data_IF_688739325726
#
_entry.id   IF_688739325726
#
_cell.length_a   1.000
_cell.length_b   1.000
_cell.length_c   1.000
_cell.angle_alpha   90.00
_cell.angle_beta   90.00
_cell.angle_gamma   90.00
#
_symmetry.space_group_name_H-M   'P 1'
#
loop_
_entity.id
_entity.type
_entity.pdbx_description
1 polymer ?
#
# COMPACT_ATOMS: atom_id res chain seq x y z
N UNK A 1 38.71 4.94 -4.73
CA UNK A 1 38.76 4.88 -3.57
C UNK A 1 37.47 3.28 -3.06
N UNK A 2 37.56 2.50 -2.32
CA UNK A 2 37.23 1.07 -1.96
C UNK A 2 35.66 1.92 -1.67
N UNK A 3 34.41 1.59 -1.91
CA UNK A 3 33.29 0.89 -1.11
C UNK A 3 33.02 0.43 0.03
N UNK A 4 33.06 1.19 1.36
CA UNK A 4 32.84 0.13 2.75
C UNK A 4 31.35 1.03 3.45
N UNK A 5 30.63 0.03 4.40
CA UNK A 5 30.43 0.58 5.25
C UNK A 5 30.50 1.50 6.71
N UNK A 6 29.65 2.28 6.65
CA UNK A 6 29.70 3.36 7.82
C UNK A 6 28.72 3.50 8.72
N UNK A 7 29.22 3.63 10.02
CA UNK A 7 28.16 3.74 10.78
C UNK A 7 27.85 4.32 11.24
N UNK A 8 27.20 6.37 11.38
CA UNK A 8 27.59 7.20 12.22
C UNK A 8 27.70 6.75 13.52
N UNK A 9 28.81 7.70 14.14
CA UNK A 9 28.71 8.09 15.64
C UNK A 9 27.40 8.87 16.10
N UNK A 10 26.79 8.45 17.36
CA UNK A 10 25.32 8.99 17.66
C UNK A 10 25.90 10.40 18.69
N UNK A 11 27.20 11.02 18.81
CA UNK A 11 27.60 11.93 19.56
C UNK A 11 27.72 12.10 20.95
N UNK A 12 27.40 10.73 21.58
CA UNK A 12 26.74 10.53 23.03
C UNK A 12 25.42 10.61 23.00
N UNK A 13 24.70 10.81 22.04
CA UNK A 13 23.03 11.22 21.73
C UNK A 13 22.36 10.17 21.86
N UNK A 14 21.27 9.78 21.57
CA UNK A 14 19.90 8.81 21.68
C UNK A 14 20.58 7.49 21.10
N UNK A 15 20.00 6.51 21.64
CA UNK A 15 20.46 4.61 21.44
C UNK A 15 19.14 4.67 20.84
N UNK A 16 19.34 4.05 19.81
CA UNK A 16 18.11 3.12 19.06
C UNK A 16 18.16 1.66 19.23
N UNK A 17 16.74 1.68 19.74
CA UNK A 17 16.37 -0.03 19.75
C UNK A 17 15.54 -0.28 18.60
N UNK A 18 15.08 -1.97 19.15
CA UNK A 18 14.56 -2.79 17.78
C UNK A 18 13.10 -2.23 17.37
N UNK A 19 12.25 -1.59 18.22
CA UNK A 19 10.90 -1.21 18.66
C UNK A 19 10.87 -0.07 17.85
N UNK A 20 11.56 0.06 16.90
CA UNK A 20 11.39 1.86 16.01
C UNK A 20 9.70 1.43 15.09
N UNK A 21 9.01 2.74 16.07
CA UNK A 21 7.60 2.84 15.22
C UNK A 21 7.68 2.81 13.94
N UNK A 22 7.87 3.11 12.91
CA UNK A 22 8.03 3.13 11.99
C UNK A 22 8.16 1.81 11.57
N UNK A 23 8.56 0.67 12.32
CA UNK A 23 8.77 -0.68 11.37
C UNK A 23 7.38 -1.36 12.19
N UNK A 24 7.61 -1.61 13.33
CA UNK A 24 6.46 -2.00 14.10
C UNK A 24 5.07 -1.78 13.24
N UNK A 25 4.54 -0.58 12.83
CA UNK A 25 3.46 -0.10 11.76
C UNK A 25 2.97 -1.02 10.79
N UNK A 26 4.69 -1.69 10.25
CA UNK A 26 4.24 -3.04 8.94
C UNK A 26 4.26 -4.70 9.89
N UNK A 27 4.10 -4.55 11.03
CA UNK A 27 4.44 -6.04 11.32
C UNK A 27 2.80 -7.03 11.33
N UNK A 28 3.41 -7.91 10.35
CA UNK A 28 2.10 -8.82 10.00
C UNK A 28 1.26 -8.52 8.54
N UNK A 29 1.92 -7.41 7.80
CA UNK A 29 1.71 -7.15 6.75
C UNK A 29 3.13 -6.68 5.29
N UNK A 30 4.11 -6.95 5.82
CA UNK A 30 5.37 -6.48 5.55
C UNK A 30 5.20 -6.35 3.87
N UNK A 31 5.18 -7.80 3.16
CA UNK A 31 5.31 -7.93 1.99
C UNK A 31 4.30 -7.06 1.17
N UNK A 32 3.34 -6.89 1.58
CA UNK A 32 1.98 -6.07 1.13
C UNK A 32 2.33 -4.63 1.03
N UNK A 33 2.86 -4.08 1.90
CA UNK A 33 3.45 -3.06 2.32
C UNK A 33 4.36 -2.51 1.04
N UNK A 34 5.42 -3.37 0.68
CA UNK A 34 6.31 -3.17 0.35
C UNK A 34 6.19 -3.19 -1.35
N UNK A 35 4.92 -4.38 -1.42
CA UNK A 35 4.32 -3.77 -2.82
C UNK A 35 3.72 -2.80 -3.50
N UNK A 36 2.82 -2.23 -2.70
CA UNK A 36 2.02 -1.24 -2.54
C UNK A 36 2.97 0.01 -2.41
N UNK A 37 3.83 -0.08 -1.69
CA UNK A 37 5.25 1.56 -1.45
C UNK A 37 5.81 1.55 -3.14
N UNK A 38 6.18 0.57 -3.32
CA UNK A 38 7.13 0.57 -4.62
C UNK A 38 6.10 0.78 -6.03
N UNK A 39 5.08 0.56 -5.97
CA UNK A 39 4.39 0.13 -6.91
C UNK A 39 3.70 2.18 -7.00
N UNK A 40 3.41 2.40 -5.84
CA UNK A 40 2.76 3.36 -5.59
C UNK A 40 3.93 4.78 -6.33
N UNK A 41 5.51 4.39 -5.71
CA UNK A 41 6.81 5.44 -5.85
C UNK A 41 6.97 5.11 -6.83
N UNK A 42 6.35 4.44 -7.87
CA UNK A 42 6.78 4.06 -9.37
C UNK A 42 5.88 4.77 -9.81
N UNK A 43 4.69 4.81 -10.11
CA UNK A 43 3.88 5.72 -10.53
C UNK A 43 3.53 7.11 -10.45
N UNK A 44 4.45 7.46 -9.42
CA UNK A 44 4.58 8.35 -8.74
C UNK A 44 6.10 9.34 -9.68
N UNK A 45 6.66 8.33 -10.04
CA UNK A 45 8.30 8.94 -10.76
C UNK A 45 7.72 8.52 -12.02
N UNK A 46 6.44 8.48 -12.92
CA UNK A 46 6.11 8.99 -14.34
C UNK A 46 6.46 9.48 -14.75
N UNK A 47 7.19 9.19 -16.09
CA UNK A 47 7.51 10.47 -16.98
C UNK A 47 7.21 11.03 -17.64
N UNK A 48 6.85 12.70 -17.21
CA UNK A 48 5.88 13.29 -17.49
C UNK A 48 5.16 13.61 -19.18
N UNK A 49 3.97 12.99 -19.57
CA UNK A 49 3.64 13.17 -21.25
C UNK A 49 3.68 11.74 -21.59
N UNK A 50 4.60 11.06 -21.04
CA UNK A 50 4.61 9.48 -21.45
C UNK A 50 3.48 8.93 -21.71
N UNK A 51 3.44 8.05 -22.46
CA UNK A 51 2.13 7.40 -23.02
C UNK A 51 1.99 6.07 -22.42
N UNK A 52 3.65 5.70 -22.26
CA UNK A 52 4.50 4.41 -22.11
C UNK A 52 3.55 3.95 -20.19
N UNK A 53 3.14 3.02 -19.88
CA UNK A 53 2.78 2.93 -19.18
C UNK A 53 4.19 2.21 -17.54
N UNK A 54 3.98 2.34 -16.97
CA UNK A 54 5.19 2.11 -15.78
C UNK A 54 5.63 0.62 -15.91
N UNK A 55 6.90 0.09 -15.85
CA UNK A 55 6.76 -1.38 -15.70
C UNK A 55 7.52 -1.90 -14.14
N UNK A 56 6.80 -2.61 -13.29
CA UNK A 56 7.92 -3.03 -12.01
C UNK A 56 8.11 -4.53 -12.16
N UNK A 57 9.02 -5.00 -11.40
CA UNK A 57 9.58 -6.46 -11.67
C UNK A 57 10.04 -6.69 -10.26
N UNK A 58 9.32 -7.77 -9.73
CA UNK A 58 9.77 -8.07 -8.43
C UNK A 58 10.12 -9.33 -8.55
N UNK A 59 11.13 -9.90 -8.63
CA UNK A 59 12.34 -10.75 -9.06
C UNK A 59 13.35 -11.58 -7.41
N UNK A 60 13.02 -12.81 -7.36
CA UNK A 60 13.67 -13.31 -5.69
C UNK A 60 15.15 -14.34 -6.30
N UNK A 61 16.49 -13.93 -6.10
CA UNK A 61 17.68 -14.36 -6.22
C UNK A 61 18.00 -15.40 -5.17
N UNK A 62 18.51 -15.99 -5.58
CA UNK A 62 19.45 -16.78 -4.15
C UNK A 62 21.22 -16.49 -4.88
N UNK A 63 21.22 -16.16 -3.69
CA UNK A 63 23.08 -15.68 -3.71
C UNK A 63 23.44 -16.51 -2.70
N UNK A 64 25.16 -16.75 -2.99
CA UNK A 64 25.91 -16.34 -1.60
C UNK A 64 25.92 -15.73 -0.84
N UNK A 65 25.67 -15.88 0.67
CA UNK A 65 25.95 -14.57 1.53
C UNK A 65 27.77 -13.96 1.68
N UNK A 66 28.46 -14.30 1.39
CA UNK A 66 29.74 -13.97 0.73
C UNK A 66 29.79 -12.57 -0.24
N UNK A 67 28.45 -13.11 -1.49
CA UNK A 67 28.26 -12.03 -2.08
C UNK A 67 26.86 -10.46 -1.89
N UNK A 68 27.29 -10.70 -0.76
CA UNK A 68 26.54 -9.82 -0.16
C UNK A 68 27.80 -8.24 -0.18
N UNK A 69 27.13 -7.17 -0.70
CA UNK A 69 27.86 -5.81 -1.21
C UNK A 69 28.75 -5.43 0.63
N UNK A 70 30.29 -5.90 1.01
CA UNK A 70 30.40 -5.28 2.17
C UNK A 70 30.31 -6.25 3.20
N UNK A 71 30.10 -7.39 3.12
CA UNK A 71 29.98 -8.67 3.78
C UNK A 71 30.27 -9.14 5.32
N UNK A 72 31.53 -9.21 5.24
CA UNK A 72 32.59 -9.41 6.45
C UNK A 72 32.49 -8.21 7.65
N UNK A 73 32.14 -6.72 7.25
CA UNK A 73 31.99 -5.23 8.23
C UNK A 73 30.56 -5.60 8.58
N UNK A 74 29.44 -6.03 7.46
CA UNK A 74 28.27 -6.25 7.92
C UNK A 74 28.17 -6.85 8.95
N UNK A 75 28.34 -8.10 8.91
CA UNK A 75 28.48 -9.63 9.44
C UNK A 75 28.91 -9.35 11.08
N UNK A 76 29.96 -8.69 10.82
CA UNK A 76 30.90 -8.09 12.39
C UNK A 76 30.25 -7.17 12.98
N UNK A 77 29.50 -5.98 12.35
CA UNK A 77 28.89 -4.91 12.78
C UNK A 77 27.76 -5.95 13.63
N UNK A 78 26.82 -7.00 12.97
CA UNK A 78 25.46 -7.56 13.39
C UNK A 78 26.69 -8.30 14.60
N UNK A 79 27.09 -8.72 14.69
CA UNK A 79 27.88 -10.10 16.00
C UNK A 79 28.33 -8.83 16.72
N UNK A 80 28.86 -7.57 16.71
CA UNK A 80 29.15 -6.41 17.80
C UNK A 80 27.23 -6.11 18.51
N UNK A 81 26.72 -5.59 17.41
CA UNK A 81 25.51 -5.39 18.17
C UNK A 81 24.64 -6.48 18.76
N UNK A 82 24.77 -8.01 18.38
CA UNK A 82 24.35 -8.77 19.53
C UNK A 82 25.35 -8.84 20.83
N UNK A 83 26.47 -8.71 20.65
CA UNK A 83 27.53 -8.59 22.11
C UNK A 83 26.99 -7.97 22.93
N UNK A 84 26.95 -6.61 22.41
CA UNK A 84 26.45 -5.55 23.19
C UNK A 84 24.88 -5.27 24.21
N UNK A 85 24.40 -5.91 23.24
CA UNK A 85 22.78 -6.24 23.74
C UNK A 85 22.25 -7.43 24.30
N UNK A 86 23.05 -8.33 24.15
CA UNK A 86 23.18 -9.38 25.27
C UNK A 86 23.31 -9.03 27.06
N UNK A 87 24.22 -7.61 27.05
CA UNK A 87 24.63 -7.17 28.58
C UNK A 87 23.27 -6.49 28.75
N UNK A 88 22.47 -6.08 27.84
CA UNK A 88 21.18 -4.95 28.21
C UNK A 88 20.18 -5.89 28.89
N UNK A 89 20.18 -7.08 28.66
CA UNK A 89 18.91 -7.78 29.14
C UNK A 89 17.43 -7.49 28.21
N UNK A 90 17.75 -7.20 26.60
CA UNK A 90 16.19 -6.82 26.35
C UNK A 90 16.03 -7.67 25.35
N UNK A 91 15.09 -8.69 25.91
CA UNK A 91 14.55 -10.18 25.36
C UNK A 91 14.83 -10.30 23.87
N UNK A 92 13.44 -9.05 23.14
CA UNK A 92 13.02 -8.68 22.08
C UNK A 92 13.99 -8.42 20.98
N UNK A 93 15.44 -7.77 21.67
CA UNK A 93 16.09 -7.11 20.54
C UNK A 93 16.87 -8.26 20.60
N UNK A 94 17.56 -9.03 21.61
CA UNK A 94 18.68 -10.18 21.49
C UNK A 94 18.17 -11.13 20.86
N UNK A 95 16.44 -11.49 20.67
CA UNK A 95 15.81 -12.38 20.16
C UNK A 95 15.77 -12.25 18.82
N UNK A 96 15.78 -10.69 17.99
CA UNK A 96 15.88 -10.46 16.89
C UNK A 96 17.43 -10.48 16.60
N UNK A 97 18.05 -9.91 17.06
CA UNK A 97 19.93 -9.74 16.95
C UNK A 97 20.31 -11.44 16.56
N UNK A 98 20.13 -12.39 17.61
CA UNK A 98 20.46 -13.88 17.33
C UNK A 98 19.86 -14.50 15.67
N UNK A 99 18.55 -13.87 15.48
CA UNK A 99 17.71 -14.39 14.20
C UNK A 99 18.82 -14.13 12.93
N UNK A 100 19.00 -12.34 12.89
CA UNK A 100 19.97 -11.84 12.11
C UNK A 100 20.90 -12.79 12.02
N UNK A 101 21.69 -12.60 13.33
CA UNK A 101 23.26 -13.35 13.06
C UNK A 101 23.05 -14.63 12.50
N UNK A 102 22.08 -15.56 12.55
CA UNK A 102 22.32 -16.60 12.26
C UNK A 102 21.48 -16.88 10.67
N UNK A 103 21.05 -15.77 10.20
CA UNK A 103 20.68 -15.30 9.09
C UNK A 103 21.73 -15.26 8.31
N UNK A 104 22.23 -14.17 8.73
CA UNK A 104 23.52 -13.76 7.91
C UNK A 104 24.47 -14.73 7.65
N UNK A 105 24.84 -15.29 8.45
CA UNK A 105 26.15 -16.48 8.40
C UNK A 105 25.47 -18.12 7.72
N UNK A 106 24.37 -17.96 7.15
CA UNK A 106 24.03 -18.62 6.47
C UNK A 106 25.05 -19.00 5.19
N UNK A 107 25.14 -20.03 4.24
CA UNK A 107 25.98 -19.91 3.29
C UNK A 107 25.35 -19.56 2.28
N UNK A 108 24.27 -19.58 1.82
CA UNK A 108 23.27 -18.88 1.10
C UNK A 108 22.21 -18.10 1.49
N UNK A 109 21.43 -16.89 0.97
CA UNK A 109 20.54 -16.35 1.18
C UNK A 109 19.93 -15.42 0.24
N UNK A 110 18.43 -15.21 0.31
CA UNK A 110 17.53 -14.72 -0.75
C UNK A 110 18.09 -13.29 -0.65
N UNK A 111 17.74 -12.49 -1.98
CA UNK A 111 17.82 -11.19 -2.45
C UNK A 111 16.41 -11.28 -3.31
N UNK A 112 15.84 -10.00 -2.60
CA UNK A 112 14.90 -9.69 -3.49
C UNK A 112 15.13 -8.24 -4.72
N UNK A 113 14.86 -8.04 -6.26
CA UNK A 113 15.51 -7.09 -6.61
C UNK A 113 13.63 -6.81 -6.95
N UNK A 114 13.84 -5.55 -7.04
CA UNK A 114 12.53 -4.80 -7.13
C UNK A 114 13.01 -3.67 -8.19
N UNK A 115 12.33 -3.63 -9.36
CA UNK A 115 13.18 -3.07 -10.43
C UNK A 115 12.09 -2.02 -10.97
N UNK A 116 11.91 -0.22 -11.11
CA UNK A 116 11.05 0.19 -12.00
C UNK A 116 11.42 0.38 -13.28
N UNK A 117 10.98 0.52 -14.09
CA UNK A 117 11.19 0.88 -15.84
C UNK A 117 10.30 1.63 -16.11
N UNK A 118 10.43 2.72 -16.92
CA UNK A 118 9.87 3.56 -17.83
C UNK A 118 9.05 4.80 -16.49
N UNK A 119 10.21 5.08 -15.77
CA UNK A 119 10.34 6.15 -14.47
C UNK A 119 11.26 6.99 -14.65
N UNK A 120 11.31 8.31 -14.21
CA UNK A 120 12.66 9.30 -14.13
C UNK A 120 13.85 9.04 -13.59
N UNK A 121 14.17 7.62 -13.08
CA UNK A 121 14.81 7.37 -11.89
C UNK A 121 14.84 8.49 -10.70
N UNK A 122 15.74 7.92 -10.05
CA UNK A 122 15.76 9.02 -9.02
C UNK A 122 17.39 10.30 -8.92
N UNK A 123 16.74 11.50 -9.08
CA UNK A 123 17.74 12.57 -9.77
C UNK A 123 18.47 13.34 -8.43
N UNK A 124 19.41 13.55 -8.89
CA UNK A 124 20.30 14.65 -7.94
C UNK A 124 21.04 13.28 -6.82
N UNK A 125 21.81 12.42 -7.23
CA UNK A 125 22.20 11.58 -6.61
C UNK A 125 23.76 11.82 -6.09
N UNK A 126 23.86 12.89 -6.07
CA UNK A 126 25.79 13.44 -5.70
C UNK A 126 25.19 14.95 -5.13
N UNK A 127 24.16 15.77 -5.48
CA UNK A 127 23.93 16.97 -4.28
C UNK A 127 23.59 16.66 -3.38
N UNK A 128 22.89 17.88 -2.80
CA UNK A 128 22.24 18.55 -1.44
C UNK A 128 20.68 18.20 -1.37
N UNK A 129 19.97 18.32 -2.58
CA UNK A 129 18.42 18.41 -2.89
C UNK A 129 17.77 17.77 -1.81
N UNK A 130 16.71 18.04 -0.99
CA UNK A 130 16.10 17.22 -0.17
C UNK A 130 15.40 16.28 -1.22
N UNK A 131 15.16 16.52 -2.66
CA UNK A 131 14.32 15.54 -3.50
C UNK A 131 15.25 14.15 -3.86
N UNK A 132 14.26 13.59 -4.70
CA UNK A 132 15.13 12.57 -5.42
C UNK A 132 16.08 11.33 -4.44
N UNK A 133 17.15 10.98 -5.02
CA UNK A 133 17.97 10.30 -3.73
C UNK A 133 18.12 10.40 -2.79
N UNK A 134 18.45 11.64 -2.07
CA UNK A 134 18.28 12.15 -0.68
C UNK A 134 17.03 11.63 0.17
N UNK A 135 16.13 12.58 -0.52
CA UNK A 135 14.85 11.37 0.15
C UNK A 135 14.76 10.17 0.66
N UNK A 136 15.46 9.10 -0.59
CA UNK A 136 15.18 8.08 0.49
C UNK A 136 16.42 7.35 1.05
N UNK A 137 17.66 8.22 1.06
CA UNK A 137 18.57 7.90 2.24
C UNK A 137 19.08 8.47 2.68
N UNK A 138 18.94 9.78 3.04
CA UNK A 138 19.27 10.94 3.91
C UNK A 138 17.84 11.15 4.74
N UNK A 139 16.70 11.47 4.34
CA UNK A 139 15.72 12.26 4.99
C UNK A 139 15.05 11.20 6.20
N UNK A 140 14.78 11.33 6.84
CA UNK A 140 13.86 10.73 8.13
C UNK A 140 13.13 11.66 8.57
N UNK A 141 11.65 11.49 8.82
CA UNK A 141 10.29 11.88 8.84
C UNK A 141 10.25 13.51 8.11
N UNK A 142 11.21 13.68 7.09
CA UNK A 142 10.62 14.69 5.76
C UNK A 142 9.44 14.92 5.45
N UNK A 143 8.56 15.81 5.10
CA UNK A 143 7.51 15.77 4.06
C UNK A 143 8.22 16.46 3.06
N UNK A 144 8.88 15.73 1.99
CA UNK A 144 9.18 15.99 1.06
C UNK A 144 8.50 16.37 -0.54
N UNK A 145 7.50 15.14 -0.57
CA UNK A 145 6.17 15.19 -1.51
C UNK A 145 5.63 16.33 -1.92
N UNK A 146 5.88 17.51 -2.89
CA UNK A 146 4.67 18.46 -2.92
C UNK A 146 3.79 17.77 -4.28
N UNK A 147 2.85 18.68 -4.38
CA UNK A 147 1.54 18.59 -5.59
C UNK A 147 0.99 17.15 -5.27
N UNK A 148 0.40 16.62 -6.32
CA UNK A 148 -0.60 15.02 -5.97
C UNK A 148 0.10 13.72 -5.75
N UNK A 149 1.52 13.83 -5.89
CA UNK A 149 2.17 12.62 -5.68
C UNK A 149 2.00 12.13 -4.01
N UNK A 150 2.25 10.52 -3.63
CA UNK A 150 1.68 9.82 -2.86
C UNK A 150 2.43 10.04 -1.79
N UNK A 151 2.49 9.93 -0.30
CA UNK A 151 3.71 9.45 0.95
C UNK A 151 4.00 10.59 1.12
N UNK A 152 3.34 11.39 2.28
CA UNK A 152 3.63 12.70 2.75
C UNK A 152 4.40 12.38 3.92
N UNK A 153 4.32 11.51 5.03
CA UNK A 153 4.76 10.94 6.00
C UNK A 153 5.87 10.32 6.31
N UNK A 154 6.35 10.09 4.69
CA UNK A 154 8.19 9.45 5.37
C UNK A 154 8.33 7.73 5.51
N UNK A 155 7.06 7.58 6.10
CA UNK A 155 6.80 6.03 6.80
C UNK A 155 6.89 4.51 6.13
N UNK A 156 6.44 4.87 4.90
CA UNK A 156 6.54 3.61 3.57
C UNK A 156 8.09 2.92 3.74
N UNK A 157 9.12 4.05 3.13
CA UNK A 157 10.36 4.13 3.04
C UNK A 157 10.77 2.67 3.88
N UNK A 158 10.15 2.18 4.75
CA UNK A 158 10.50 1.27 5.95
C UNK A 158 10.09 -0.21 5.52
N UNK A 159 9.52 -0.17 4.42
CA UNK A 159 8.79 -1.15 3.68
C UNK A 159 9.63 -2.17 3.60
N UNK A 160 10.62 -1.86 2.41
CA UNK A 160 11.71 -2.57 2.36
C UNK A 160 12.57 -3.46 3.48
N UNK A 161 12.56 -3.08 4.25
CA UNK A 161 13.83 -2.94 5.58
C UNK A 161 13.38 -3.86 6.28
N UNK A 162 11.59 -3.89 6.60
CA UNK A 162 10.80 -5.03 6.94
C UNK A 162 10.57 -6.23 6.61
N UNK A 163 11.02 -6.44 5.39
CA UNK A 163 11.43 -7.45 4.50
C UNK A 163 12.66 -8.31 4.35
N UNK A 164 13.43 -7.51 5.28
CA UNK A 164 14.77 -8.13 5.40
C UNK A 164 14.90 -8.94 7.23
N UNK A 165 15.24 -9.82 6.59
CA UNK A 165 16.34 -10.75 8.08
C UNK A 165 17.21 -9.61 9.13
N UNK A 166 17.58 -8.59 8.13
CA UNK A 166 18.89 -8.14 9.01
C UNK A 166 18.88 -6.62 8.65
N UNK A 167 17.84 -6.06 8.10
CA UNK A 167 17.46 -4.65 8.25
C UNK A 167 18.09 -3.77 6.48
N UNK A 168 18.54 -4.84 5.96
CA UNK A 168 19.60 -4.15 4.92
C UNK A 168 18.98 -4.04 3.04
N UNK A 169 19.28 -2.92 2.40
CA UNK A 169 18.39 -2.65 1.49
C UNK A 169 19.89 -1.71 0.68
N UNK A 170 19.76 -2.49 -0.67
CA UNK A 170 20.27 -1.39 -1.74
C UNK A 170 19.78 -0.83 -2.32
N UNK A 171 19.74 0.49 -3.18
CA UNK A 171 19.47 1.31 -4.35
C UNK A 171 20.27 1.41 -5.12
N UNK A 172 20.17 1.24 -6.39
CA UNK A 172 20.58 1.65 -7.75
C UNK A 172 19.61 2.76 -8.72
N UNK A 173 19.85 3.72 -9.24
CA UNK A 173 19.48 4.35 -10.04
C UNK A 173 20.68 4.64 -11.18
N UNK A 174 20.15 4.45 -12.40
CA UNK A 174 19.63 5.07 -13.70
C UNK A 174 19.00 6.02 -14.35
N UNK A 175 18.93 7.92 -14.00
CA UNK A 175 17.77 8.80 -14.19
C UNK A 175 18.00 9.56 -15.89
N UNK A 176 17.50 10.16 -15.86
CA UNK A 176 17.03 10.58 -17.35
C UNK A 176 18.11 11.41 -17.76
N UNK A 177 19.21 11.70 -16.76
CA UNK A 177 19.91 12.52 -16.63
C UNK A 177 21.51 11.70 -17.20
N UNK A 178 21.07 10.59 -17.19
CA UNK A 178 22.11 9.85 -17.98
C UNK A 178 23.27 9.48 -16.37
N UNK A 179 22.44 9.80 -14.85
CA UNK A 179 23.26 9.80 -14.04
C UNK A 179 23.54 8.43 -13.37
N UNK A 180 24.44 7.43 -12.75
CA UNK A 180 24.16 6.32 -12.27
C UNK A 180 25.13 6.92 -10.97
N UNK A 181 24.02 5.75 -9.90
CA UNK A 181 24.06 5.52 -8.56
C UNK A 181 23.80 4.53 -7.78
N UNK A 182 24.66 3.93 -6.73
CA UNK A 182 24.29 2.98 -6.02
C UNK A 182 24.83 2.69 -4.55
N UNK A 183 23.95 2.65 -3.67
CA UNK A 183 24.49 2.82 -2.20
C UNK A 183 23.83 1.63 -1.38
N UNK A 184 24.41 1.34 -0.54
CA UNK A 184 23.39 0.48 0.58
C UNK A 184 23.30 0.94 1.91
N UNK A 185 22.20 0.72 2.20
CA UNK A 185 21.54 1.36 3.31
C UNK A 185 21.31 0.35 4.26
N UNK A 186 21.45 0.78 5.63
CA UNK A 186 20.97 -0.61 6.71
C UNK A 186 20.01 0.33 8.18
N UNK A 187 18.86 0.00 8.33
CA UNK A 187 18.06 0.20 9.13
C UNK A 187 18.45 -0.51 10.76
N UNK A 188 19.60 -0.39 11.40
CA UNK A 188 19.10 -1.21 12.38
C UNK A 188 18.82 -0.86 13.57
N UNK A 189 19.77 -1.40 14.81
CA UNK A 189 19.69 -0.55 15.69
C UNK A 189 21.20 -0.62 16.49
N UNK A 190 21.47 1.13 17.40
CA UNK A 190 22.72 1.38 17.78
C UNK A 190 23.64 0.29 18.70
N UNK A 191 25.26 0.23 18.40
CA UNK A 191 25.67 -0.63 18.47
C UNK A 191 27.15 0.25 18.95
N UNK A 192 27.75 -0.25 19.56
CA UNK A 192 29.34 0.58 19.77
C UNK A 192 30.11 -0.35 18.76
N UNK A 193 31.02 0.35 17.85
CA UNK A 193 32.10 0.34 17.18
C UNK A 193 33.29 -0.45 17.82
N UNK A 194 33.53 -0.17 18.99
CA UNK A 194 34.31 -0.40 19.92
C UNK A 194 33.58 -1.27 21.21
N UNK A 195 33.46 -2.38 21.33
CA UNK A 195 32.95 -3.24 22.64
C UNK A 195 34.09 -1.93 24.03
N UNK A 196 35.03 -1.78 24.00
CA UNK A 196 35.68 -1.43 25.36
C UNK A 196 35.30 0.19 25.10
N UNK A 197 34.89 0.80 24.23
CA UNK A 197 34.47 2.09 24.62
C UNK A 197 33.01 2.13 23.56
N UNK A 198 32.10 1.91 24.60
CA UNK A 198 30.52 1.40 24.27
C UNK A 198 29.95 3.18 24.15
N UNK A 199 30.33 3.75 24.77
CA UNK A 199 30.09 5.39 25.12
C UNK A 199 30.46 6.18 23.83
N UNK A 200 31.83 6.65 23.91
CA UNK A 200 32.35 7.34 22.67
C UNK A 200 32.10 6.57 21.19
N UNK A 201 31.99 5.33 21.14
CA UNK A 201 32.22 4.39 20.03
C UNK A 201 30.22 4.54 19.24
N UNK A 202 29.23 4.87 20.47
CA UNK A 202 28.20 4.37 19.58
C UNK A 202 27.20 5.21 18.71
N UNK A 203 27.11 3.49 17.80
CA UNK A 203 26.47 4.34 16.46
C UNK A 203 25.06 4.78 16.57
N UNK A 204 24.77 5.35 15.39
CA UNK A 204 23.30 5.99 15.45
C UNK A 204 22.09 5.01 15.09
N UNK A 205 22.66 3.74 14.76
CA UNK A 205 22.16 2.34 14.30
C UNK A 205 21.56 1.89 12.88
N UNK A 206 22.08 3.55 11.71
CA UNK A 206 21.79 3.76 10.50
C UNK A 206 23.52 3.48 10.07
N UNK A 207 23.43 2.42 8.89
CA UNK A 207 24.43 2.23 7.67
C UNK A 207 24.52 2.48 6.65
N UNK A 208 25.66 2.94 5.83
CA UNK A 208 25.60 3.44 4.62
C UNK A 208 26.52 2.60 4.30
N UNK A 209 26.48 2.21 2.91
CA UNK A 209 27.95 1.46 2.37
C UNK A 209 27.98 2.00 0.84
N UNK A 210 28.88 2.85 0.71
CA UNK A 210 29.37 3.60 -0.36
C UNK A 210 30.50 4.42 -0.05
N UNK A 211 30.43 6.09 -0.72
CA UNK A 211 31.72 6.59 -0.50
C UNK A 211 31.29 7.00 1.44
N UNK A 212 32.54 6.85 2.41
CA UNK A 212 32.51 7.28 3.08
C UNK A 212 32.19 8.90 3.59
N UNK A 213 33.10 9.43 2.36
CA UNK A 213 33.16 11.03 2.43
C UNK A 213 31.86 11.76 2.64
N UNK A 214 30.93 12.29 3.27
CA UNK A 214 29.57 12.53 3.01
C UNK A 214 28.94 11.36 3.34
N UNK A 215 29.31 10.53 3.30
CA UNK A 215 28.13 8.96 3.09
C UNK A 215 27.58 8.98 1.79
N UNK A 216 28.01 9.20 0.82
CA UNK A 216 27.63 9.27 -0.82
C UNK A 216 27.53 8.11 -1.35
N UNK A 217 26.52 8.35 -2.47
CA UNK A 217 26.46 6.58 -3.25
C UNK A 217 27.47 6.72 -3.81
N UNK A 218 27.82 5.59 -4.81
CA UNK A 218 29.44 5.18 -5.77
C UNK A 218 28.31 5.11 -7.40
N UNK A 219 29.08 4.87 -8.34
CA UNK A 219 28.94 5.02 -9.78
C UNK A 219 27.88 3.64 -9.74
N UNK A 220 28.79 2.81 -9.15
CA UNK A 220 28.10 1.37 -9.42
C UNK A 220 28.71 0.18 -8.19
N UNK A 221 28.32 -0.77 -7.89
CA UNK A 221 28.50 -1.78 -6.91
C UNK A 221 28.47 -3.20 -7.76
N UNK A 222 29.81 -3.52 -7.63
CA UNK A 222 29.82 -4.96 -8.56
C UNK A 222 28.78 -6.15 -8.53
N UNK A 223 28.27 -6.39 -7.07
CA UNK A 223 27.40 -7.73 -6.39
C UNK A 223 25.96 -7.39 -7.10
N UNK A 224 25.85 -5.54 -6.93
CA UNK A 224 24.45 -5.59 -7.71
C UNK A 224 24.36 -5.90 -8.98
N UNK A 225 25.50 -5.35 -10.10
CA UNK A 225 25.65 -5.45 -11.46
C UNK A 225 25.76 -7.22 -11.68
N UNK A 226 25.71 -8.24 -10.64
CA UNK A 226 26.01 -9.67 -10.74
C UNK A 226 24.76 -9.83 -11.02
N UNK A 227 23.96 -9.33 -10.37
CA UNK A 227 22.97 -10.04 -9.91
C UNK A 227 21.84 -9.25 -10.96
N UNK A 228 22.05 -8.24 -11.65
CA UNK A 228 20.95 -7.84 -12.83
C UNK A 228 21.67 -6.43 -13.40
N UNK A 229 22.84 -6.54 -14.38
CA UNK A 229 22.69 -5.03 -14.85
C UNK A 229 21.78 -4.28 -15.32
N UNK A 230 21.68 -2.73 -15.15
CA UNK A 230 20.66 -1.72 -15.07
C UNK A 230 21.49 -1.46 -16.61
N UNK A 231 20.43 -1.44 -17.51
CA UNK A 231 20.69 -0.30 -18.78
C UNK A 231 19.37 0.25 -19.42
N UNK A 232 18.89 0.33 -18.31
CA UNK A 232 17.33 1.25 -18.66
C UNK A 232 16.89 2.63 -17.76
N UNK A 233 16.29 3.80 -18.12
CA UNK A 233 16.35 4.27 -17.14
C UNK A 233 15.29 3.86 -16.03
N UNK A 234 15.79 4.06 -14.43
CA UNK A 234 14.51 3.61 -13.87
C UNK A 234 15.36 3.12 -12.05
N UNK A 235 14.82 2.46 -11.49
CA UNK A 235 15.42 2.34 -9.73
C UNK A 235 15.43 0.95 -10.17
N UNK A 236 16.56 0.57 -9.05
CA UNK A 236 16.29 -1.05 -8.38
C UNK A 236 16.44 -0.78 -6.94
N UNK A 237 15.38 -1.55 -5.80
CA UNK A 237 15.87 -1.92 -4.56
C UNK A 237 15.89 -3.10 -4.74
N UNK A 238 16.99 -3.36 -3.77
CA UNK A 238 17.46 -5.07 -3.17
C UNK A 238 17.19 -5.37 -1.84
N UNK A 239 16.32 -6.16 -1.61
CA UNK A 239 16.23 -6.11 0.03
C UNK A 239 17.16 -7.59 -0.11
N UNK A 240 18.10 -7.36 0.61
CA UNK A 240 18.91 -8.61 0.67
C UNK A 240 18.03 -9.48 2.28
N UNK A 241 18.49 -10.50 2.57
CA UNK A 241 18.16 -11.06 3.28
C UNK A 241 16.58 -11.26 3.52
N UNK A 242 15.79 -11.41 2.62
CA UNK A 242 14.33 -11.05 1.85
C UNK A 242 14.15 -12.25 2.67
N UNK A 243 13.24 -11.67 4.00
CA UNK A 243 12.26 -12.87 4.35
C UNK A 243 10.71 -13.37 4.42
N UNK A 244 10.84 -13.24 2.60
CA UNK A 244 8.90 -13.85 2.40
C UNK A 244 9.37 -15.45 2.67
N UNK A 245 8.19 -15.81 2.56
CA UNK A 245 7.52 -16.61 2.67
C UNK A 245 7.37 -17.76 0.83
N UNK A 246 6.73 -18.52 1.38
CA UNK A 246 6.79 -19.58 0.32
C UNK A 246 5.63 -18.99 -0.65
N UNK A 247 4.50 -18.12 0.14
CA UNK A 247 3.45 -17.56 -0.80
C UNK A 247 3.79 -16.15 -1.01
N UNK A 248 4.94 -15.38 -0.95
CA UNK A 248 5.59 -14.27 -1.34
C UNK A 248 5.01 -13.53 -2.58
N UNK A 249 5.11 -14.64 -3.98
CA UNK A 249 4.01 -14.04 -5.18
C UNK A 249 2.96 -13.97 -4.93
N UNK A 250 2.40 -14.91 -4.43
CA UNK A 250 0.59 -14.57 -4.18
C UNK A 250 0.33 -13.60 -3.64
N UNK A 251 1.28 -12.35 -2.49
CA UNK A 251 0.85 -12.11 -1.65
C UNK A 251 0.85 -10.66 -2.31
N UNK A 252 2.06 -10.76 -2.90
CA UNK A 252 2.71 -9.33 -3.98
C UNK A 252 1.34 -9.26 -5.16
N UNK A 253 1.12 -10.59 -5.87
CA UNK A 253 -0.33 -10.67 -6.51
C UNK A 253 -1.19 -9.70 -6.26
N UNK A 254 -1.80 -10.25 -5.05
CA UNK A 254 -2.95 -10.38 -4.59
C UNK A 254 -2.73 -8.40 -3.77
N UNK A 255 -2.12 -7.69 -3.58
CA UNK A 255 -2.22 -6.71 -3.40
C UNK A 255 -2.09 -5.83 -4.46
N UNK A 256 -0.97 -6.32 -5.37
CA UNK A 256 -1.01 -5.39 -6.81
C UNK A 256 -2.74 -5.59 -7.33
N UNK A 257 -3.38 -6.47 -7.20
CA UNK A 257 -5.12 -6.33 -8.11
C UNK A 257 -5.58 -5.51 -6.92
N UNK A 258 -5.40 -5.51 -5.55
CA UNK A 258 -6.22 -5.61 -4.64
C UNK A 258 -6.27 -3.33 -4.89
N UNK A 259 -5.43 -3.05 -4.65
CA UNK A 259 -4.85 -1.63 -4.88
C UNK A 259 -4.71 -0.90 -6.27
N UNK A 260 -4.08 -1.55 -7.35
CA UNK A 260 -3.37 -0.72 -8.56
C UNK A 260 -4.23 -1.33 -9.58
N UNK A 261 -5.53 -2.22 -9.28
CA UNK A 261 -6.60 -2.50 -10.78
C UNK A 261 -7.08 -1.35 -11.36
N UNK A 262 -7.07 -0.07 -11.16
CA UNK A 262 -7.31 0.64 -12.32
C UNK A 262 -6.67 0.98 -12.84
N UNK A 263 -5.01 1.04 -12.30
CA UNK A 263 -3.66 1.81 -12.63
C UNK A 263 -3.41 0.40 -14.21
N UNK A 264 -3.44 -0.87 -13.49
CA UNK A 264 -3.22 -1.73 -14.46
C UNK A 264 -4.46 -2.01 -15.56
N UNK A 265 -5.72 -1.57 -15.10
CA UNK A 265 -7.07 -1.70 -16.28
C UNK A 265 -6.43 -0.62 -17.26
N UNK A 266 -5.97 0.64 -16.95
CA UNK A 266 -5.79 1.78 -18.00
C UNK A 266 -4.55 1.76 -18.11
N UNK A 267 -4.01 0.50 -18.17
CA UNK A 267 -2.69 0.50 -18.98
C UNK A 267 -1.45 1.40 -18.53
N UNK A 268 -1.47 2.33 -17.33
CA UNK A 268 -0.55 2.76 -16.88
C UNK A 268 0.40 2.17 -15.60
N UNK A 269 0.32 0.77 -15.58
CA UNK A 269 0.84 -0.21 -14.30
C UNK A 269 0.71 -1.52 -15.42
N UNK A 270 1.98 -1.98 -15.30
CA UNK A 270 2.16 -3.46 -15.83
C UNK A 270 3.04 -4.02 -14.57
N UNK A 271 2.68 -5.03 -13.59
CA UNK A 271 3.91 -5.76 -13.15
C UNK A 271 4.25 -6.83 -13.01
N UNK A 272 5.70 -7.55 -13.16
CA UNK A 272 5.92 -8.71 -13.34
C UNK A 272 6.61 -9.13 -12.10
N UNK A 273 6.07 -10.41 -11.27
CA UNK A 273 6.25 -11.24 -10.13
C UNK A 273 6.96 -12.54 -9.92
N UNK A 274 7.86 -12.73 -10.52
CA UNK A 274 8.91 -13.96 -11.11
C UNK A 274 8.62 -14.48 -12.38
N UNK A 275 8.09 -14.91 -12.77
CA UNK A 275 7.33 -15.40 -13.81
C UNK A 275 5.56 -15.18 -14.47
N UNK A 276 5.33 -13.85 -13.48
CA UNK A 276 3.53 -13.81 -13.85
C UNK A 276 3.58 -12.51 -13.87
N UNK A 277 2.74 -12.22 -15.13
CA UNK A 277 3.06 -10.74 -15.51
C UNK A 277 1.59 -10.63 -15.53
N UNK A 278 1.35 -9.34 -15.21
CA UNK A 278 0.05 -9.12 -14.33
C UNK A 278 0.11 -7.43 -15.14
N UNK A 279 -0.83 -6.99 -16.19
CA UNK A 279 -1.20 -6.26 -17.20
C UNK A 279 -2.62 -6.32 -17.56
N UNK A 280 -3.01 -5.35 -18.29
CA UNK A 280 -4.32 -5.45 -18.53
C UNK A 280 -4.64 -6.49 -19.52
N UNK A 281 -3.94 -6.98 -20.36
CA UNK A 281 -4.04 -8.35 -20.97
C UNK A 281 -4.59 -9.73 -20.08
N UNK A 282 -3.18 -9.85 -19.36
CA UNK A 282 -3.51 -10.58 -17.79
C UNK A 282 -4.98 -10.47 -17.11
N UNK A 283 -5.22 -9.43 -16.27
CA UNK A 283 -6.12 -8.98 -15.64
C UNK A 283 -7.08 -10.12 -15.32
N UNK A 284 -8.00 -10.13 -15.97
CA UNK A 284 -9.33 -10.82 -16.17
C UNK A 284 -8.82 -12.53 -15.80
N UNK A 285 -7.50 -12.74 -15.96
CA UNK A 285 -7.32 -14.37 -15.50
C UNK A 285 -7.12 -14.54 -14.23
N UNK A 286 -6.25 -13.48 -13.78
CA UNK A 286 -5.36 -13.04 -12.27
C UNK A 286 -6.94 -12.60 -11.75
N UNK A 287 -7.54 -12.15 -11.63
CA UNK A 287 -9.13 -11.63 -10.87
C UNK A 287 -9.80 -12.95 -10.99
N UNK A 288 -9.93 -13.71 -11.79
CA UNK A 288 -10.57 -14.86 -11.66
C UNK A 288 -9.71 -16.04 -11.12
N UNK A 289 -8.29 -16.14 -10.98
CA UNK A 289 -7.60 -17.08 -10.29
C UNK A 289 -7.90 -16.82 -8.73
N UNK A 290 -7.48 -15.31 -8.49
CA UNK A 290 -7.75 -15.15 -7.34
C UNK A 290 -9.19 -14.57 -6.66
N UNK A 291 -10.26 -14.48 -7.12
CA UNK A 291 -11.11 -13.94 -6.71
C UNK A 291 -11.34 -14.27 -5.07
N UNK A 292 -11.18 -15.41 -4.45
CA UNK A 292 -11.48 -15.92 -3.20
C UNK A 292 -10.25 -14.51 -2.10
N UNK A 293 -9.55 -14.53 -2.32
CA UNK A 293 -8.29 -13.72 -1.76
C UNK A 293 -9.03 -12.33 -2.09
N UNK A 294 -9.28 -11.38 -3.47
CA UNK A 294 -8.90 -10.03 -3.72
C UNK A 294 -10.58 -9.90 -4.29
N UNK A 295 -11.66 -10.47 -3.12
CA UNK A 295 -13.24 -10.06 -3.55
C UNK A 295 -13.83 -9.07 -3.68
N UNK A 296 -13.02 -8.10 -3.30
CA UNK A 296 -13.46 -6.82 -3.57
C UNK A 296 -13.05 -6.37 -4.77
N UNK A 297 -11.78 -6.53 -5.30
CA UNK A 297 -11.24 -6.14 -6.45
C UNK A 297 -12.27 -6.57 -7.46
N UNK A 298 -12.05 -8.07 -7.11
CA UNK A 298 -13.00 -8.93 -8.85
C UNK A 298 -14.85 -7.96 -8.54
N UNK A 299 -15.01 -7.57 -7.95
CA UNK A 299 -16.47 -6.96 -8.00
C UNK A 299 -16.15 -5.61 -9.11
N UNK A 300 -14.94 -4.69 -8.04
CA UNK A 300 -14.61 -3.51 -8.45
C UNK A 300 -14.42 -3.99 -10.23
N UNK A 301 -13.58 -5.24 -10.84
CA UNK A 301 -12.83 -5.32 -11.88
C UNK A 301 -14.73 -5.97 -12.74
N UNK A 302 -15.80 -6.40 -12.32
CA UNK A 302 -17.05 -6.29 -12.79
C UNK A 302 -17.27 -5.65 -13.07
N UNK A 303 -17.50 -4.27 -12.24
CA UNK A 303 -18.03 -2.50 -12.77
C UNK A 303 -17.18 -1.89 -14.07
N UNK A 304 -15.83 -2.67 -14.21
CA UNK A 304 -14.94 -2.32 -15.35
C UNK A 304 -15.73 -3.22 -16.89
N UNK A 305 -16.27 -4.21 -16.63
CA UNK A 305 -16.18 -5.18 -17.84
C UNK A 305 -17.77 -5.46 -18.39
N UNK A 306 -19.26 -5.29 -17.33
CA UNK A 306 -20.38 -5.61 -17.13
C UNK A 306 -20.97 -3.89 -18.28
N UNK A 307 -21.39 -4.42 -19.17
CA UNK A 307 -22.49 -3.32 -19.75
C UNK A 307 -23.40 -2.77 -19.23
N UNK A 308 -23.90 -3.58 -18.31
CA UNK A 308 -25.11 -2.69 -17.59
C UNK A 308 -24.91 -1.84 -16.13
N UNK A 309 -23.56 -1.25 -16.30
CA UNK A 309 -22.65 -0.34 -15.34
C UNK A 309 -22.84 0.93 -15.97
N UNK A 310 -23.37 2.02 -14.74
CA UNK A 310 -23.73 3.26 -15.19
C UNK A 310 -23.02 4.06 -14.43
N UNK A 311 -23.00 5.18 -15.77
CA UNK A 311 -21.40 6.34 -15.36
C UNK A 311 -22.03 7.54 -15.20
N UNK A 312 -21.87 8.21 -14.02
CA UNK A 312 -22.27 9.92 -13.61
C UNK A 312 -20.74 10.75 -13.72
N UNK A 313 -20.72 11.77 -13.71
CA UNK A 313 -20.15 12.68 -13.83
C UNK A 313 -20.34 14.22 -13.17
N UNK A 314 -19.66 14.44 -12.02
CA UNK A 314 -19.89 15.74 -11.12
C UNK A 314 -18.56 16.41 -11.47
N UNK A 315 -18.95 18.32 -11.94
CA UNK A 315 -18.04 19.27 -11.38
C UNK A 315 -17.71 18.86 -10.00
N UNK A 316 -16.79 19.54 -9.28
CA UNK A 316 -16.18 18.90 -7.75
C UNK A 316 -16.09 20.64 -7.52
N UNK A 317 -16.82 21.51 -7.15
CA UNK A 317 -16.81 23.43 -7.15
C UNK A 317 -15.48 23.73 -8.32
N UNK A 318 -15.31 23.51 -9.22
CA UNK A 318 -14.02 23.50 -10.34
C UNK A 318 -12.94 23.05 -9.93
N UNK A 319 -12.53 22.04 -8.73
CA UNK A 319 -11.49 21.30 -8.89
C UNK A 319 -11.14 20.62 -9.55
N UNK A 320 -12.33 19.72 -10.16
CA UNK A 320 -12.19 18.83 -11.28
C UNK A 320 -13.49 18.01 -11.40
N UNK A 321 -13.26 16.82 -11.54
CA UNK A 321 -14.76 16.07 -11.62
C UNK A 321 -14.78 14.72 -10.87
N UNK A 322 -15.95 14.32 -10.64
CA UNK A 322 -16.21 13.08 -9.86
C UNK A 322 -16.63 12.16 -10.86
N UNK A 323 -16.07 11.10 -11.36
CA UNK A 323 -16.99 10.14 -12.23
C UNK A 323 -16.89 9.22 -11.63
N UNK A 324 -18.41 8.96 -11.32
CA UNK A 324 -19.14 7.43 -10.35
C UNK A 324 -19.40 6.13 -11.53
N UNK A 325 -19.01 5.25 -11.86
CA UNK A 325 -19.34 4.27 -12.13
C UNK A 325 -19.70 3.29 -11.36
N UNK A 326 -21.42 2.62 -11.39
CA UNK A 326 -22.04 2.11 -10.22
C UNK A 326 -22.19 0.52 -10.83
N UNK A 327 -22.24 -0.56 -10.98
CA UNK A 327 -22.88 -1.84 -11.52
C UNK A 327 -24.15 -2.31 -10.23
N UNK A 328 -25.64 -2.34 -10.17
CA UNK A 328 -26.34 -2.65 -9.27
C UNK A 328 -27.34 -3.54 -9.67
N UNK A 329 -26.90 -5.03 -8.98
CA UNK A 329 -27.47 -6.50 -9.47
C UNK A 329 -28.77 -6.95 -8.86
N UNK A 330 -29.92 -6.96 -8.51
CA UNK A 330 -30.21 -7.01 -7.08
C UNK A 330 -30.57 -8.97 -6.95
N UNK A 331 -30.05 -9.15 -8.05
CA UNK A 331 -30.14 -10.92 -8.26
C UNK A 331 -28.94 -11.45 -7.87
N UNK A 332 -27.44 -10.70 -7.84
CA UNK A 332 -26.02 -10.87 -7.59
C UNK A 332 -26.23 -10.26 -5.56
N UNK A 333 -25.21 -11.22 -4.90
CA UNK A 333 -24.73 -10.31 -4.15
C UNK A 333 -23.36 -9.70 -3.99
N UNK A 334 -23.17 -8.18 -4.40
CA UNK A 334 -22.56 -7.56 -4.93
C UNK A 334 -21.43 -7.37 -3.55
N UNK A 335 -20.72 -6.30 -3.05
CA UNK A 335 -19.77 -6.39 -2.05
C UNK A 335 -20.22 -5.26 -1.38
N UNK A 336 -20.95 -4.14 -2.10
CA UNK A 336 -22.04 -3.04 -1.77
C UNK A 336 -20.75 -1.99 -0.94
N UNK A 337 -19.74 -1.67 -1.57
CA UNK A 337 -18.81 -0.73 -1.68
C UNK A 337 -18.45 -0.03 -3.08
N UNK A 338 -17.98 1.60 -3.14
CA UNK A 338 -17.19 2.26 -4.16
C UNK A 338 -15.95 2.29 -3.70
N UNK A 339 -15.09 1.59 -4.88
CA UNK A 339 -13.86 1.53 -4.87
C UNK A 339 -13.20 3.30 -4.87
N UNK A 340 -12.51 3.84 -4.25
CA UNK A 340 -12.27 5.25 -4.10
C UNK A 340 -10.88 5.29 -4.67
N UNK A 341 -10.37 5.96 -6.05
CA UNK A 341 -9.22 6.19 -6.75
C UNK A 341 -8.47 7.19 -6.92
N UNK A 342 -7.60 7.44 -7.35
CA UNK A 342 -6.81 8.21 -7.47
C UNK A 342 -6.74 8.91 -8.75
N UNK A 343 -6.11 10.00 -9.52
CA UNK A 343 -5.86 10.05 -11.24
C UNK A 343 -4.87 9.04 -11.70
N UNK A 344 -3.98 8.58 -10.68
CA UNK A 344 -2.91 7.81 -11.10
C UNK A 344 -3.81 6.23 -10.99
N UNK A 345 -4.56 6.39 -10.52
CA UNK A 345 -5.44 4.55 -10.86
C UNK A 345 -5.00 3.85 -9.70
N UNK A 346 -4.19 4.47 -8.27
CA UNK A 346 -4.09 3.67 -6.77
C UNK A 346 -5.41 3.82 -6.42
N UNK A 347 -5.46 3.38 -5.51
CA UNK A 347 -6.71 2.60 -4.92
C UNK A 347 -6.26 3.59 -3.98
N UNK A 348 -7.18 4.16 -2.70
CA UNK A 348 -7.47 4.91 -1.83
C UNK A 348 -7.67 4.35 -0.87
N UNK A 349 -9.55 4.09 -0.50
CA UNK A 349 -9.86 2.99 0.27
C UNK A 349 -11.27 2.62 -0.27
N UNK A 350 -12.06 1.57 -0.08
CA UNK A 350 -13.22 1.04 0.04
C UNK A 350 -14.22 1.78 0.70
N UNK A 351 -15.36 2.90 0.18
CA UNK A 351 -16.28 3.17 0.89
C UNK A 351 -17.60 2.40 0.73
N UNK A 352 -17.58 2.42 2.23
CA UNK A 352 -18.93 0.90 2.38
C UNK A 352 -19.78 2.00 3.42
N UNK A 353 -21.04 0.70 3.59
CA UNK A 353 -22.05 1.81 4.62
C UNK A 353 -23.21 2.36 3.42
N UNK A 354 -23.19 1.89 2.60
CA UNK A 354 -23.83 3.23 2.05
C UNK A 354 -25.15 2.62 1.63
N UNK A 355 -25.68 1.59 1.54
CA UNK A 355 -26.90 0.97 1.57
C UNK A 355 -27.16 -0.64 2.01
N UNK A 356 -27.83 -0.61 2.50
CA UNK A 356 -27.93 -2.52 2.98
C UNK A 356 -28.96 -3.66 2.67
N UNK A 357 -29.98 -2.43 1.91
CA UNK A 357 -31.12 -2.88 0.51
C UNK A 357 -30.72 -3.37 -0.21
N UNK A 358 -30.00 -2.11 -1.31
CA UNK A 358 -29.15 -2.38 -2.48
C UNK A 358 -28.41 -2.98 -2.70
N UNK A 359 -28.46 -4.02 -3.81
CA UNK A 359 -26.96 -5.00 -3.94
C UNK A 359 -26.41 -4.27 -5.29
N UNK A 360 -24.89 -3.32 -4.77
CA UNK A 360 -24.15 -2.84 -5.72
C UNK A 360 -22.92 -2.55 -5.77
N UNK A 361 -21.76 -2.30 -6.63
CA UNK A 361 -20.58 -2.29 -6.54
C UNK A 361 -20.14 -0.96 -7.36
N UNK A 362 -18.97 -0.23 -7.13
CA UNK A 362 -19.06 1.12 -7.72
C UNK A 362 -17.48 1.19 -7.90
N UNK A 363 -16.98 2.25 -8.57
CA UNK A 363 -15.89 3.31 -8.92
C UNK A 363 -15.81 4.44 -8.81
N UNK A 364 -15.22 5.39 -7.66
CA UNK A 364 -15.23 6.87 -7.75
C UNK A 364 -13.79 6.97 -7.95
N UNK A 365 -13.61 7.35 -9.37
CA UNK A 365 -12.26 8.46 -9.87
C UNK A 365 -12.42 9.86 -9.37
N UNK A 366 -11.37 10.49 -8.84
CA UNK A 366 -11.65 12.08 -8.86
C UNK A 366 -10.49 12.30 -10.30
N UNK A 367 -11.24 13.02 -11.02
CA UNK A 367 -10.27 13.51 -12.16
C UNK A 367 -9.89 15.47 -11.68
N UNK A 368 -8.68 15.02 -11.56
CA UNK A 368 -8.13 16.94 -11.44
C UNK A 368 -7.08 17.05 -10.20
N UNK A 369 -6.36 17.81 -10.94
CA UNK A 369 -5.14 18.13 -9.67
C UNK A 369 -5.20 18.26 -8.17
N UNK A 370 -6.36 20.02 -9.01
CA UNK A 370 -6.43 20.56 -7.25
C UNK A 370 -7.50 19.48 -6.70
N UNK A 371 -8.35 18.76 -7.19
CA UNK A 371 -9.19 17.85 -6.39
C UNK A 371 -8.71 17.17 -5.78
N UNK A 372 -7.34 16.28 -6.10
CA UNK A 372 -6.54 15.18 -5.60
C UNK A 372 -5.77 15.74 -4.31
N UNK A 373 -5.23 17.42 -4.58
CA UNK A 373 -4.44 17.42 -3.86
C UNK A 373 -5.15 17.94 -2.44
N UNK A 374 -6.66 18.71 -2.74
CA UNK A 374 -7.30 18.98 -1.40
C UNK A 374 -7.23 17.50 -0.87
N UNK A 375 -7.68 16.52 -0.86
CA UNK A 375 -8.65 15.69 -0.83
C UNK A 375 -7.69 14.25 0.06
N UNK A 376 -6.24 14.68 -0.69
CA UNK A 376 -4.85 13.96 0.07
C UNK A 376 -3.85 14.73 1.40
N UNK A 377 -4.44 15.57 1.30
CA UNK A 377 -4.42 16.37 3.15
C UNK A 377 -5.07 15.83 3.68
N UNK A 378 -6.26 14.97 3.69
CA UNK A 378 -6.91 14.58 4.39
C UNK A 378 -6.90 13.11 4.56
N UNK A 379 -5.83 12.49 3.94
CA UNK A 379 -5.35 11.26 3.85
C UNK A 379 -4.37 10.71 5.11
N UNK A 380 -4.88 9.53 5.49
CA UNK A 380 -3.79 8.71 6.71
C UNK A 380 -2.59 8.51 5.97
N UNK A 381 -1.51 8.10 7.09
CA UNK A 381 -0.14 7.65 6.49
C UNK A 381 -0.31 6.00 6.17
N UNK A 382 -1.52 5.16 6.60
CA UNK A 382 -1.49 4.29 5.66
C UNK A 382 -2.54 4.02 4.37
N UNK A 383 -2.89 5.29 4.14
CA UNK A 383 -3.45 5.97 3.03
C UNK A 383 -4.85 4.93 2.62
N UNK A 384 -5.91 4.61 3.83
CA UNK A 384 -6.96 3.58 4.11
C UNK A 384 -8.23 4.63 4.51
N UNK A 385 -7.76 5.59 4.49
CA UNK A 385 -8.80 6.27 5.06
C UNK A 385 -8.75 8.27 4.87
N UNK A 386 -9.87 8.74 4.79
CA UNK A 386 -9.85 10.55 4.80
C UNK A 386 -10.42 10.73 6.39
N UNK A 387 -9.70 11.16 6.92
CA UNK A 387 -9.94 12.69 7.84
C UNK A 387 -9.81 13.94 7.61
N UNK A 388 -11.05 14.68 7.34
CA UNK A 388 -11.13 15.99 7.54
C UNK A 388 -10.45 16.45 8.74
N UNK A 389 -10.29 16.06 9.84
CA UNK A 389 -9.48 16.95 10.76
C UNK A 389 -7.81 17.23 10.25
N UNK A 390 -7.34 16.24 9.40
CA UNK A 390 -6.23 16.31 9.22
C UNK A 390 -5.68 17.51 8.06
N UNK A 391 -6.84 18.09 7.47
CA UNK A 391 -6.79 19.23 6.28
C UNK A 391 -6.03 20.31 7.26
N UNK A 392 -4.66 20.97 6.37
CA UNK A 392 -4.17 21.61 6.78
C UNK A 392 -4.51 23.25 7.29
N UNK A 393 -5.41 23.36 6.02
CA UNK A 393 -5.70 24.81 5.75
C UNK A 393 -7.15 24.94 6.63
N UNK A 394 -8.05 24.00 5.93
CA UNK A 394 -9.50 24.22 6.51
C UNK A 394 -10.44 22.97 6.79
N UNK A 395 -10.47 22.66 7.93
CA UNK A 395 -10.69 21.17 8.46
C UNK A 395 -12.41 21.19 8.47
N UNK A 396 -13.29 22.78 8.57
CA UNK A 396 -14.41 23.17 7.78
C UNK A 396 -14.57 22.12 7.10
N UNK A 397 -14.25 23.30 5.97
CA UNK A 397 -14.57 22.81 4.39
C UNK A 397 -14.66 21.22 4.17
N UNK A 398 -13.16 20.99 4.20
CA UNK A 398 -12.78 19.24 4.39
C UNK A 398 -13.84 18.26 4.67
N UNK A 399 -14.83 18.99 5.72
CA UNK A 399 -15.58 17.91 6.53
C UNK A 399 -16.93 18.12 5.70
N UNK A 400 -17.50 19.45 4.79
CA UNK A 400 -18.40 19.77 3.70
C UNK A 400 -18.37 19.18 3.02
N UNK A 401 -17.20 18.98 2.00
CA UNK A 401 -16.70 18.10 1.02
C UNK A 401 -17.07 17.04 0.94
N UNK A 402 -16.08 16.46 2.20
CA UNK A 402 -16.43 15.38 1.89
C UNK A 402 -17.84 14.51 2.19
N UNK A 403 -18.54 15.02 2.99
CA UNK A 403 -19.86 15.24 3.09
C UNK A 403 -20.33 14.73 1.93
N UNK A 404 -20.49 15.52 1.57
CA UNK A 404 -21.26 16.52 -0.12
C UNK A 404 -20.90 14.93 -0.82
N UNK A 405 -19.65 14.75 -1.51
CA UNK A 405 -19.19 13.88 -1.80
C UNK A 405 -19.52 12.37 -1.59
N UNK A 406 -20.06 12.07 0.07
CA UNK A 406 -20.93 10.76 0.29
C UNK A 406 -22.09 11.09 -0.05
N UNK A 407 -22.58 12.14 0.18
CA UNK A 407 -24.31 12.44 0.14
C UNK A 407 -24.76 12.15 -1.36
N UNK A 408 -23.82 12.80 -2.23
CA UNK A 408 -23.96 12.69 -3.62
C UNK A 408 -23.73 10.78 -3.80
N UNK A 409 -23.04 10.32 -3.41
CA UNK A 409 -22.66 8.97 -3.82
C UNK A 409 -24.09 7.88 -3.43
N UNK A 410 -24.52 8.58 -1.77
CA UNK A 410 -25.61 7.85 -1.54
C UNK A 410 -26.76 7.90 -2.36
N UNK A 411 -27.02 9.28 -2.58
CA UNK A 411 -28.48 9.84 -3.59
C UNK A 411 -28.23 8.87 -5.34
N UNK A 412 -26.94 8.74 -5.72
CA UNK A 412 -27.13 8.34 -6.43
C UNK A 412 -27.57 6.83 -6.84
N UNK A 413 -27.14 5.86 -5.76
CA UNK A 413 -26.92 4.46 -5.21
C UNK A 413 -28.55 4.38 -5.65
N UNK A 414 -28.90 5.12 -4.42
CA UNK A 414 -30.67 4.88 -4.28
C UNK A 414 -31.25 5.06 -5.34
N UNK A 415 -31.67 6.11 -5.91
CA UNK A 415 -31.92 6.59 -7.71
C UNK A 415 -32.32 4.94 -8.53
N UNK A 416 -30.45 4.95 -8.15
CA UNK A 416 -30.81 3.11 -9.54
C UNK A 416 -31.30 2.01 -8.47
N UNK A 417 -31.07 2.00 -7.69
CA UNK A 417 -31.87 0.97 -6.52
C UNK A 417 -33.62 1.11 -6.87
N UNK A 418 -33.69 2.19 -6.81
CA UNK A 418 -35.46 2.46 -7.03
C UNK A 418 -36.08 2.54 -8.50
N UNK A 419 -35.25 2.48 -9.84
CA UNK A 419 -35.60 2.45 -10.81
C UNK A 419 -34.97 0.89 -11.10
N UNK A 420 -34.51 0.05 -10.31
CA UNK A 420 -34.00 -1.47 -10.55
C UNK A 420 -35.34 -1.99 -10.15
N UNK A 421 -36.03 -2.03 -8.97
CA UNK A 421 -36.97 -3.05 -8.75
C UNK A 421 -38.30 -2.45 -8.89
N UNK A 422 -38.34 -0.92 -10.45
CA UNK A 422 -39.97 -1.13 -10.76
C UNK A 422 -39.84 -2.80 -11.96
N UNK A 423 -39.10 -3.53 -12.29
CA UNK A 423 -38.97 -4.33 -13.26
C UNK A 423 -38.85 -5.58 -12.51
N UNK A 424 -40.33 -6.43 -11.38
CA UNK A 424 -40.87 -7.07 -11.14
C UNK A 424 -40.51 -7.35 -9.87
N UNK A 425 -41.70 -7.42 -8.72
CA UNK A 425 -42.24 -7.78 -7.83
C UNK A 425 -43.94 -8.93 -8.22
N UNK A 426 -43.84 -9.90 -9.04
CA UNK A 426 -44.69 -10.33 -8.98
C UNK A 426 -44.68 -11.60 -7.81
N UNK A 427 -45.02 -11.29 -6.97
CA UNK A 427 -45.23 -12.35 -5.88
C UNK A 427 -46.57 -13.00 -6.40
N UNK A 428 -46.00 -14.41 -6.52
CA UNK A 428 -46.02 -15.38 -6.30
C UNK A 428 -46.89 -16.00 -5.13
N UNK A 429 -48.15 -15.94 -4.83
CA UNK A 429 -48.61 -16.52 -3.75
C UNK A 429 -49.57 -15.55 -2.61
N UNK A 430 -49.72 -14.16 -3.43
CA UNK A 430 -51.13 -13.26 -3.03
C UNK A 430 -52.17 -13.26 -3.59
N UNK A 431 -52.47 -14.03 -4.83
CA UNK A 431 -53.31 -14.90 -5.27
C UNK A 431 -54.18 -15.80 -4.34
N UNK A 432 -53.31 -16.44 -3.62
CA UNK A 432 -54.09 -17.82 -2.65
C UNK A 432 -54.69 -16.94 -1.32
N UNK A 433 -53.69 -15.96 -0.72
CA UNK A 433 -54.40 -15.17 0.22
C UNK A 433 -55.35 -14.34 0.61
N UNK A 434 -55.27 -13.96 -0.86
CA UNK A 434 -56.94 -12.76 -1.20
C UNK A 434 -58.09 -13.95 -1.40
N UNK A 435 -58.21 -15.34 -1.84
CA UNK A 435 -59.63 -16.02 -2.22
C UNK A 435 -59.43 -16.49 -0.92
N UNK A 436 -58.66 -16.88 0.25
CA UNK A 436 -58.76 -17.10 1.49
C UNK A 436 -60.00 -16.06 1.96
N UNK A 437 -59.55 -15.08 2.33
CA UNK A 437 -59.98 -13.89 3.12
C UNK A 437 -61.70 -13.63 2.33
N UNK A 438 -61.83 -13.31 1.05
CA UNK A 438 -63.55 -13.59 0.82
C UNK A 438 -64.27 -14.68 1.24
N UNK A 439 -63.59 -16.23 1.20
CA UNK A 439 -64.95 -16.88 1.93
C UNK A 439 -65.23 -16.88 3.42
N UNK A 440 -64.63 -15.83 4.02
CA UNK A 440 -64.68 -16.03 5.90
C UNK A 440 -65.60 -14.80 6.36
N UNK A 441 -65.72 -13.81 5.05
CA UNK A 441 -66.93 -12.75 5.19
C UNK A 441 -67.90 -13.00 5.34
N UNK A 442 -68.59 -13.30 6.14
CA UNK A 442 -69.96 -13.88 6.52
C UNK A 442 -70.33 -13.77 8.47
N UNK A 443 -70.86 -12.55 8.65
CA UNK A 443 -71.30 -12.50 10.15
C UNK A 443 -70.19 -12.60 11.38
N UNK A 444 -70.14 -11.69 12.11
CA UNK A 444 -70.86 -10.58 13.07
C UNK A 444 -70.12 -10.03 14.23
N UNK A 445 -69.80 -8.89 14.33
CA UNK A 445 -70.75 -8.17 15.24
C UNK A 445 -70.01 -8.01 16.83
N UNK A 446 -68.89 -7.68 17.17
CA UNK A 446 -68.80 -6.75 17.91
C UNK A 446 -67.52 -5.66 18.30
N UNK A 447 -67.91 -4.38 18.96
CA UNK A 447 -66.95 -3.25 19.27
C UNK A 447 -65.41 -4.50 20.33
N UNK A 448 -64.83 -3.42 20.57
CA UNK A 448 -63.88 -2.84 21.12
C UNK A 448 -62.23 -2.20 21.08
N UNK A 449 -62.26 -1.32 21.10
CA UNK A 449 -61.07 -0.33 21.22
C UNK A 449 -59.87 -1.14 21.90
N UNK A 450 -58.58 -1.53 21.87
CA UNK A 450 -57.22 -1.51 22.40
C UNK A 450 -56.63 -0.87 21.82
N UNK A 451 -55.17 -0.49 22.53
CA UNK A 451 -54.76 0.99 21.93
C UNK A 451 -53.05 0.19 21.70
N UNK A 452 -52.38 0.57 20.62
CA UNK A 452 -51.20 1.11 20.64
C UNK A 452 -50.24 0.63 21.69
N UNK A 453 -49.79 -0.18 22.65
CA UNK A 453 -48.62 -0.02 23.44
C UNK A 453 -48.66 -1.03 24.52
N UNK A 454 -47.59 -2.01 23.87
CA UNK A 454 -46.77 -3.17 24.99
C UNK A 454 -46.39 -4.40 24.38
N UNK A 455 -45.76 -4.44 23.13
CA UNK A 455 -44.92 -5.38 23.13
C UNK A 455 -43.65 -5.08 23.14
N UNK A 456 -42.74 -4.63 23.43
CA UNK A 456 -40.91 -4.56 23.47
C UNK A 456 -40.18 -4.82 24.49
N UNK A 457 -41.10 -6.11 25.14
CA UNK A 457 -40.14 -7.04 26.70
C UNK A 457 -40.41 -8.34 26.66
N UNK A 458 -40.37 -9.38 25.68
CA UNK A 458 -40.57 -10.79 25.82
C UNK A 458 -39.66 -11.71 24.75
N UNK A 459 -38.28 -11.08 24.44
CA UNK A 459 -37.66 -11.93 23.33
C UNK A 459 -35.95 -11.44 23.86
N UNK A 460 -36.37 -11.70 24.64
CA UNK A 460 -34.84 -11.89 25.48
C UNK A 460 -34.95 -12.68 27.01
N UNK A 461 -34.29 -14.09 26.84
CA UNK A 461 -34.06 -15.21 27.53
C UNK A 461 -35.20 -16.43 27.16
N UNK A 462 -34.68 -17.23 26.07
CA UNK A 462 -34.52 -18.76 26.01
C UNK A 462 -33.97 -19.25 24.86
N UNK A 463 -32.95 -20.00 25.22
CA UNK A 463 -32.41 -21.25 24.99
C UNK A 463 -31.24 -21.37 25.28
N UNK A 464 -31.12 -22.59 26.27
CA UNK A 464 -30.08 -23.30 26.89
C UNK A 464 -29.77 -24.30 25.44
#
# INVERSE_FOLDING_TARGET
>A
MGSMWNFPNNGCGQVRGISDAGIETFTGAEIQSLAREICQNSLDANVEGSTTGVKVEFERYTINSNDIPGYTDYASNIKKANEYWTTKKSEKTISYLKKALNAINKSSSYVLRISDYNTTGLKDPYGDSDEGWNSLTKLDGGATKSGDKAGAFGIGKNAPFCNSDYRLVFYRTLNEENETAAQGMARFISFPENLADTVHTMTTGFGYYGNKDGNLPVNSIYELDKIKKRSEVGTDVFVYGFNGGYQWEKEVICEILENFLMSINRKLLSVTVGNNTIDNSTLECYIGRYQKEIRNAYWFHQVLTRVDTKEFVKDFHGMGQLRLRVLVDPTEKLNRKILITRSSGMKIFDLGNISRLISFSGILEMEGKQLNEFFREMETPAHDKWLPSRHSTNPSLAKEYYSELKDWVRDTIQDLGEHSSDEVIEVEGLAGVLQKESENASQTGDDKRESLHDTWRLLLYSKK
#
